data_IF_132274977770
#
_entry.id   IF_132274977770
#
_cell.length_a   1.000
_cell.length_b   1.000
_cell.length_c   1.000
_cell.angle_alpha   90.00
_cell.angle_beta   90.00
_cell.angle_gamma   90.00
#
_symmetry.space_group_name_H-M   'P 1'
#
loop_
_entity.id
_entity.type
_entity.pdbx_description
1 polymer ?
#
# COMPACT_ATOMS: atom_id res chain seq x y z
N UNK A 1 10.87 -18.83 13.04
CA UNK A 1 9.28 -18.21 12.54
C UNK A 1 9.53 -17.83 11.54
N UNK A 2 10.57 -16.73 10.95
CA UNK A 2 10.91 -16.36 9.99
C UNK A 2 11.31 -17.38 8.96
N UNK A 3 12.25 -18.14 9.47
CA UNK A 3 12.58 -19.37 8.69
C UNK A 3 11.50 -20.34 7.94
N UNK A 4 10.06 -20.59 8.63
CA UNK A 4 8.76 -21.24 8.51
C UNK A 4 8.23 -20.40 7.77
N UNK A 5 7.96 -19.06 7.70
CA UNK A 5 7.42 -18.34 6.52
C UNK A 5 8.02 -18.78 5.09
N UNK A 6 9.37 -18.31 5.53
CA UNK A 6 10.08 -18.47 4.34
C UNK A 6 10.38 -19.35 3.22
N UNK A 7 10.39 -20.64 4.13
CA UNK A 7 10.28 -22.05 3.55
C UNK A 7 8.94 -22.69 2.79
N UNK A 8 7.50 -21.79 3.59
CA UNK A 8 6.37 -22.11 3.19
C UNK A 8 5.66 -21.25 1.90
N UNK A 9 6.31 -19.63 2.05
CA UNK A 9 5.87 -18.96 1.03
C UNK A 9 6.95 -18.40 -0.11
N UNK A 10 8.39 -19.11 0.14
CA UNK A 10 9.11 -18.96 -0.82
C UNK A 10 9.14 -19.59 -2.57
N UNK A 11 8.22 -20.54 -2.10
CA UNK A 11 8.56 -21.20 -3.62
C UNK A 11 6.85 -20.77 -4.26
N UNK A 12 6.18 -20.31 -2.96
CA UNK A 12 4.20 -19.96 -3.98
C UNK A 12 3.93 -18.53 -4.47
N UNK A 13 4.81 -17.27 -3.85
CA UNK A 13 4.72 -16.33 -4.25
C UNK A 13 6.25 -15.75 -5.46
N UNK A 14 5.56 -15.20 -6.68
CA UNK A 14 6.43 -15.10 -7.92
C UNK A 14 7.32 -13.30 -6.61
N UNK A 15 8.47 -13.69 -7.11
CA UNK A 15 9.32 -12.34 -6.37
C UNK A 15 8.86 -11.11 -6.83
N UNK A 16 8.32 -10.86 -7.96
CA UNK A 16 7.48 -9.69 -8.73
C UNK A 16 6.74 -9.38 -8.21
N UNK A 17 5.68 -10.33 -7.26
CA UNK A 17 4.26 -9.69 -6.95
C UNK A 17 4.34 -9.71 -5.40
N UNK A 18 5.17 -10.12 -4.61
CA UNK A 18 5.41 -9.80 -3.28
C UNK A 18 5.34 -8.46 -2.91
N UNK A 19 5.53 -7.00 -3.87
CA UNK A 19 4.97 -5.90 -3.13
C UNK A 19 3.81 -5.40 -3.36
N UNK A 20 2.56 -6.14 -4.31
CA UNK A 20 1.35 -5.85 -3.92
C UNK A 20 0.49 -7.30 -2.64
N UNK A 21 1.26 -8.09 -2.59
CA UNK A 21 0.99 -8.64 -1.52
C UNK A 21 0.92 -8.22 -0.37
N UNK A 22 2.12 -7.29 -0.14
CA UNK A 22 2.14 -6.89 1.43
C UNK A 22 1.74 -5.55 1.55
N UNK A 23 1.59 -5.23 -0.14
CA UNK A 23 0.60 -3.75 0.54
C UNK A 23 -1.03 -3.91 0.57
N UNK A 24 -1.39 -5.36 0.56
CA UNK A 24 -2.93 -5.67 1.26
C UNK A 24 -2.90 -5.75 1.98
N UNK A 25 -1.45 -6.89 2.72
CA UNK A 25 -1.69 -7.05 3.94
C UNK A 25 -1.48 -6.32 4.84
N UNK A 26 -0.30 -5.16 4.52
CA UNK A 26 -0.47 -3.86 5.19
C UNK A 26 -1.39 -3.21 5.72
N UNK A 27 -2.34 -2.88 4.42
CA UNK A 27 -3.75 -2.56 4.27
C UNK A 27 -4.68 -2.81 5.00
N UNK A 28 -4.84 -4.13 4.94
CA UNK A 28 -5.62 -5.07 5.77
C UNK A 28 -5.89 -5.16 7.29
N UNK A 29 -4.32 -5.21 7.76
CA UNK A 29 -3.82 -4.72 9.13
C UNK A 29 -4.10 -3.57 9.61
N UNK A 30 -3.86 -2.65 9.05
CA UNK A 30 -4.01 -1.14 9.47
C UNK A 30 -5.51 -0.68 9.37
N UNK A 31 -6.23 -1.20 8.53
CA UNK A 31 -7.54 -1.05 8.69
C UNK A 31 -8.46 -1.19 9.85
N UNK A 32 -7.73 -2.70 10.02
CA UNK A 32 -8.79 -3.09 11.22
C UNK A 32 -8.16 -2.99 12.62
N UNK A 33 -6.87 -2.09 12.64
CA UNK A 33 -6.49 -1.98 14.16
C UNK A 33 -6.44 -0.42 14.05
N UNK A 34 -7.00 0.64 12.91
CA UNK A 34 -6.79 1.68 13.75
C UNK A 34 -5.31 2.23 13.42
N UNK A 35 -4.43 1.60 12.86
CA UNK A 35 -3.14 2.31 13.67
C UNK A 35 -2.33 1.68 12.32
N UNK A 36 -2.04 3.38 11.69
CA UNK A 36 -0.56 3.09 10.84
C UNK A 36 0.73 2.72 11.12
N UNK A 37 1.46 3.32 12.07
CA UNK A 37 2.62 3.69 12.89
C UNK A 37 2.66 2.28 13.45
N UNK A 38 1.98 1.67 14.25
CA UNK A 38 1.78 0.57 14.52
C UNK A 38 2.43 -0.60 13.95
N UNK A 39 1.34 -0.68 12.58
CA UNK A 39 1.15 -1.52 11.51
C UNK A 39 3.27 -1.53 10.87
N UNK A 40 3.50 -0.35 10.61
CA UNK A 40 4.80 -0.22 10.13
C UNK A 40 5.72 -0.64 10.87
N UNK A 41 5.90 -0.44 12.07
CA UNK A 41 6.53 -1.06 13.72
C UNK A 41 6.46 -2.25 13.25
N UNK A 42 5.49 -3.17 13.63
CA UNK A 42 5.51 -4.67 13.65
C UNK A 42 5.53 -5.33 11.90
N UNK A 43 5.81 -4.80 11.15
CA UNK A 43 5.46 -5.91 9.50
C UNK A 43 6.95 -5.42 9.04
N UNK A 44 7.98 -4.13 8.96
CA UNK A 44 8.87 -3.72 8.64
C UNK A 44 10.17 -4.74 8.87
N UNK A 45 9.93 -4.91 10.37
CA UNK A 45 11.13 -6.27 10.67
C UNK A 45 10.53 -7.23 10.43
N UNK A 46 9.40 -7.67 9.78
CA UNK A 46 9.20 -8.60 9.23
C UNK A 46 9.65 -9.37 7.52
N UNK A 47 9.20 -7.99 6.75
CA UNK A 47 8.55 -7.84 5.79
C UNK A 47 10.34 -7.76 4.72
N UNK A 48 11.36 -7.23 5.74
CA UNK A 48 12.48 -6.37 5.12
C UNK A 48 13.67 -7.91 5.08
N UNK A 49 13.43 -8.74 6.22
CA UNK A 49 14.51 -10.49 5.66
C UNK A 49 13.52 -11.16 5.00
N UNK A 50 12.37 -11.41 4.91
CA UNK A 50 11.19 -11.92 4.00
C UNK A 50 11.55 -11.27 2.66
N UNK A 51 11.50 -10.50 2.24
CA UNK A 51 11.79 -9.96 0.91
C UNK A 51 13.11 -10.01 0.73
N UNK A 52 14.18 -10.12 1.66
CA UNK A 52 15.81 -10.38 1.35
C UNK A 52 16.14 -11.99 1.02
N UNK A 53 14.84 -12.64 1.83
CA UNK A 53 15.05 -14.87 1.15
C UNK A 53 14.03 -14.76 -0.10
N UNK A 54 13.39 -13.99 -0.11
CA UNK A 54 12.71 -14.34 -1.39
C UNK A 54 13.42 -14.01 -2.77
N UNK A 55 13.76 -12.80 -2.27
CA UNK A 55 14.97 -12.41 -3.56
C UNK A 55 15.97 -13.21 -3.71
N UNK A 56 16.73 -13.92 -2.33
CA UNK A 56 17.91 -14.89 -2.95
C UNK A 56 17.19 -15.96 -3.52
N UNK A 57 16.03 -16.44 -3.23
CA UNK A 57 15.84 -17.60 -3.64
C UNK A 57 15.59 -17.58 -5.31
N UNK A 58 14.40 -16.35 -5.75
CA UNK A 58 14.40 -16.31 -6.92
C UNK A 58 14.78 -15.47 -8.16
N UNK A 59 16.02 -15.28 -7.89
CA UNK A 59 16.81 -14.84 -8.77
C UNK A 59 18.33 -13.58 -8.64
N UNK A 60 18.22 -13.68 -7.05
CA UNK A 60 19.50 -13.09 -6.25
C UNK A 60 19.40 -11.34 -5.68
N UNK A 61 20.04 -11.96 -4.92
CA UNK A 61 20.11 -10.24 -4.11
C UNK A 61 20.59 -9.15 -5.42
N UNK A 62 20.27 -9.05 -6.61
CA UNK A 62 21.38 -8.30 -7.48
C UNK A 62 20.50 -6.95 -7.56
N UNK A 63 21.67 -5.61 -8.14
CA UNK A 63 21.56 -4.70 -8.17
C UNK A 63 19.55 -4.26 -9.40
N UNK A 64 20.01 -5.15 -9.94
CA UNK A 64 18.74 -5.33 -10.87
C UNK A 64 17.74 -5.40 -10.05
N UNK A 65 17.54 -6.60 -9.51
CA UNK A 65 16.31 -6.73 -8.08
C UNK A 65 15.77 -6.23 -7.29
N UNK A 66 16.57 -5.29 -6.70
CA UNK A 66 16.58 -4.41 -5.58
C UNK A 66 15.39 -3.51 -5.50
N UNK A 67 14.65 -3.14 -6.83
CA UNK A 67 13.01 -2.63 -6.80
C UNK A 67 12.37 -3.23 -6.17
N UNK A 68 12.33 -4.81 -6.05
CA UNK A 68 11.77 -5.39 -4.96
C UNK A 68 11.43 -5.28 -3.64
N UNK A 69 12.90 -4.56 -2.95
CA UNK A 69 12.97 -4.66 -1.97
C UNK A 69 12.31 -2.96 -1.85
N UNK A 70 12.93 -1.73 -2.25
CA UNK A 70 12.10 -0.65 -2.24
C UNK A 70 11.30 -0.85 -2.45
N UNK A 71 10.11 -1.62 -3.48
CA UNK A 71 8.83 -1.38 -3.46
C UNK A 71 7.94 -1.90 -2.01
N UNK A 72 9.13 -3.07 -1.97
CA UNK A 72 8.47 -4.13 -0.92
C UNK A 72 7.98 -2.86 0.64
N UNK A 73 9.00 -2.28 0.57
CA UNK A 73 9.55 -1.51 2.02
C UNK A 73 8.29 -0.05 1.72
N UNK A 74 7.98 0.08 0.60
CA UNK A 74 7.17 1.33 0.13
C UNK A 74 5.48 0.89 0.26
N UNK A 75 5.26 -0.35 -0.21
CA UNK A 75 4.03 -0.98 0.21
C UNK A 75 3.73 -1.21 1.85
N UNK A 76 4.48 -1.60 2.30
CA UNK A 76 4.21 -1.45 3.96
C UNK A 76 3.70 0.48 4.25
N UNK A 77 4.69 0.90 4.01
CA UNK A 77 3.97 2.76 4.23
C UNK A 77 2.91 2.74 3.95
N UNK A 78 3.13 2.26 2.49
CA UNK A 78 1.37 3.15 1.38
C UNK A 78 0.67 2.65 1.84
N UNK A 79 0.28 1.23 2.23
CA UNK A 79 -0.84 0.72 2.64
C UNK A 79 -1.37 0.77 3.70
N UNK A 80 -0.28 0.74 4.83
CA UNK A 80 -0.51 1.40 6.60
C UNK A 80 -1.22 2.82 5.97
N UNK A 81 -0.85 3.94 5.40
CA UNK A 81 -1.56 5.28 5.29
C UNK A 81 -2.51 5.26 4.94
N UNK A 82 -2.69 4.52 3.73
CA UNK A 82 -3.96 3.95 3.21
C UNK A 82 -5.33 3.87 3.83
N UNK A 83 -4.93 2.94 4.39
CA UNK A 83 -6.16 2.55 5.61
C UNK A 83 -6.35 3.47 6.81
N UNK A 84 -5.55 4.28 7.41
CA UNK A 84 -5.30 5.30 8.17
C UNK A 84 -6.31 6.50 7.49
N UNK A 85 -6.56 6.70 6.47
CA UNK A 85 -7.46 7.46 5.86
C UNK A 85 -8.69 7.14 5.35
N UNK A 86 -8.46 6.08 5.54
CA UNK A 86 -10.72 5.79 4.93
C UNK A 86 -11.33 4.87 6.41
N UNK A 87 -10.37 3.90 7.39
CA UNK A 87 -10.56 3.28 8.51
C UNK A 87 -11.68 4.00 9.40
N UNK A 88 -12.57 3.89 9.68
CA UNK A 88 -13.69 4.14 11.04
C UNK A 88 -13.03 4.41 12.34
N UNK A 89 -11.98 3.53 12.57
CA UNK A 89 -11.87 3.64 13.80
C UNK A 89 -10.20 4.26 13.89
N UNK A 90 -9.74 4.80 12.95
CA UNK A 90 -8.46 5.49 13.10
C UNK A 90 -8.12 6.86 13.47
N UNK A 91 -7.16 6.75 14.52
CA UNK A 91 -6.93 7.91 15.15
C UNK A 91 -7.07 8.77 14.48
N UNK A 92 -6.27 8.93 13.10
CA UNK A 92 -6.31 10.36 11.64
C UNK A 92 -7.92 10.43 11.27
N UNK A 93 -8.30 9.08 11.31
CA UNK A 93 -9.42 9.78 10.65
C UNK A 93 -10.43 10.45 11.45
N UNK A 94 -10.88 9.82 13.28
CA UNK A 94 -11.46 10.68 13.87
C UNK A 94 -10.88 12.25 14.28
N UNK A 95 -9.38 12.32 14.35
CA UNK A 95 -9.24 13.74 14.51
C UNK A 95 -9.39 14.53 13.49
N UNK A 96 -9.53 13.68 12.09
CA UNK A 96 -9.68 15.16 10.91
C UNK A 96 -11.17 15.12 11.18
N UNK A 97 -11.66 14.35 11.45
CA UNK A 97 -13.97 14.50 11.22
C UNK A 97 -14.18 15.43 12.05
N UNK A 98 -13.30 15.57 13.50
CA UNK A 98 -13.23 16.17 14.23
C UNK A 98 -12.72 17.54 14.40
N UNK A 99 -11.92 17.31 13.63
CA UNK A 99 -11.08 19.31 12.66
C UNK A 99 -11.80 19.77 12.03
N UNK A 100 -12.69 18.93 11.17
CA UNK A 100 -13.51 19.61 10.05
C UNK A 100 -14.96 19.81 10.56
N UNK A 101 -15.51 19.61 12.32
CA UNK A 101 -16.59 19.46 12.21
C UNK A 101 -17.63 19.00 11.82
N UNK A 102 -17.71 17.35 11.36
CA UNK A 102 -17.97 16.58 10.67
C UNK A 102 -18.74 15.54 11.42
N UNK A 103 -19.94 14.80 11.56
CA UNK A 103 -19.98 13.62 12.07
C UNK A 103 -18.86 12.22 11.19
N UNK A 104 -18.31 11.44 12.22
CA UNK A 104 -17.11 10.72 11.69
C UNK A 104 -17.80 9.94 10.31
N UNK A 105 -18.45 8.99 10.64
CA UNK A 105 -19.22 8.42 9.74
C UNK A 105 -19.76 8.66 8.36
N UNK A 106 -19.63 10.18 8.36
CA UNK A 106 -19.96 11.05 7.10
C UNK A 106 -18.54 11.37 6.45
N UNK A 107 -17.74 11.59 7.15
CA UNK A 107 -16.54 11.44 6.72
C UNK A 107 -15.58 10.52 5.95
N UNK A 108 -16.39 9.57 6.85
CA UNK A 108 -15.67 7.76 6.19
C UNK A 108 -16.66 8.10 5.22
N UNK A 109 -17.69 7.97 5.07
CA UNK A 109 -18.11 7.79 3.88
C UNK A 109 -18.30 8.68 2.59
N UNK A 110 -17.57 9.90 3.06
CA UNK A 110 -17.61 11.03 1.62
C UNK A 110 -15.70 10.76 0.95
N UNK A 111 -14.78 10.09 2.24
CA UNK A 111 -13.57 9.84 1.53
C UNK A 111 -13.19 8.56 1.03
N UNK A 112 -14.25 7.41 1.52
CA UNK A 112 -13.96 5.64 0.54
C UNK A 112 -14.10 5.78 -1.07
N UNK A 113 -14.80 7.11 -1.79
CA UNK A 113 -14.82 6.88 -3.09
C UNK A 113 -13.39 6.90 -3.66
N UNK A 114 -12.76 8.05 -3.27
CA UNK A 114 -10.99 8.48 -3.14
C UNK A 114 -10.23 7.31 -2.85
N UNK A 115 -10.25 6.74 -1.77
CA UNK A 115 -9.62 5.78 -1.15
C UNK A 115 -9.29 4.88 -2.16
N UNK A 116 -10.94 4.10 -2.13
CA UNK A 116 -10.97 3.04 -3.10
C UNK A 116 -10.13 3.61 -4.27
N UNK A 117 -10.76 4.38 -5.14
CA UNK A 117 -9.41 4.65 -6.42
C UNK A 117 -7.91 4.94 -6.53
N UNK A 118 -7.81 5.59 -4.80
CA UNK A 118 -6.47 5.71 -5.00
C UNK A 118 -5.70 4.47 -4.74
N UNK A 119 -6.18 3.21 -4.21
CA UNK A 119 -5.59 2.12 -3.48
C UNK A 119 -5.45 1.14 -4.89
N UNK A 120 -6.93 1.45 -5.75
CA UNK A 120 -6.62 0.47 -6.88
C UNK A 120 -5.45 1.28 -7.55
N UNK A 121 -5.72 2.42 -7.93
CA UNK A 121 -4.47 2.67 -9.09
C UNK A 121 -3.08 2.60 -8.10
N UNK A 122 -2.74 2.53 -7.20
CA UNK A 122 -1.28 2.77 -6.49
C UNK A 122 -1.61 0.91 -6.42
N UNK A 123 -2.52 -0.33 -6.21
CA UNK A 123 -2.20 -1.58 -6.52
C UNK A 123 -1.82 -1.72 -7.80
N UNK A 124 -2.72 -1.35 -9.24
CA UNK A 124 -2.79 -1.78 -10.65
C UNK A 124 -1.57 -0.95 -11.15
N UNK A 125 -1.65 0.25 -11.22
CA UNK A 125 -0.68 0.78 -12.10
C UNK A 125 0.87 0.98 -11.28
N UNK A 126 0.30 1.24 -9.88
CA UNK A 126 2.13 1.10 -9.38
C UNK A 126 2.47 0.33 -8.73
N UNK A 127 2.36 -0.47 -7.75
CA UNK A 127 3.05 -1.78 -7.06
C UNK A 127 3.14 -3.07 -7.93
N UNK A 128 2.14 -3.23 -8.41
CA UNK A 128 2.10 -4.22 -9.44
C UNK A 128 3.42 -4.32 -10.76
N UNK A 129 3.53 -2.75 -11.45
CA UNK A 129 3.97 -2.86 -13.02
C UNK A 129 5.66 -2.60 -11.71
N UNK A 130 5.83 -2.17 -10.38
CA UNK A 130 6.94 -1.95 -10.16
C UNK A 130 7.83 -3.05 -9.50
N UNK A 131 7.06 -3.80 -9.26
CA UNK A 131 7.49 -5.49 -8.98
C UNK A 131 7.88 -6.31 -10.51
N UNK A 132 7.28 -5.93 -11.60
CA UNK A 132 7.89 -6.33 -12.71
C UNK A 132 9.14 -5.23 -13.19
N UNK A 133 9.73 -4.35 -12.41
CA UNK A 133 10.68 -3.35 -13.04
C UNK A 133 10.17 -2.45 -13.63
N UNK A 134 9.14 -2.04 -13.74
CA UNK A 134 8.71 -0.49 -14.41
C UNK A 134 9.76 0.24 -13.91
N UNK A 135 10.22 1.59 -14.58
CA UNK A 135 10.74 2.78 -13.82
C UNK A 135 9.86 3.20 -13.15
N UNK A 136 10.04 3.76 -12.05
CA UNK A 136 9.59 4.46 -10.78
C UNK A 136 8.92 6.03 -11.05
N UNK A 137 9.50 6.59 -11.94
CA UNK A 137 9.02 8.00 -12.31
C UNK A 137 8.00 7.77 -13.48
N UNK A 138 7.65 6.65 -14.65
CA UNK A 138 6.74 6.31 -15.34
C UNK A 138 5.41 5.87 -14.48
N UNK A 139 5.66 5.18 -13.23
CA UNK A 139 4.59 4.65 -12.88
C UNK A 139 3.66 6.11 -11.72
N UNK A 140 4.60 6.77 -11.08
CA UNK A 140 4.31 7.56 -10.43
C UNK A 140 3.47 9.36 -11.29
N UNK A 141 4.03 8.98 -12.69
CA UNK A 141 2.80 10.09 -14.07
C UNK A 141 1.85 9.19 -14.05
N UNK A 142 1.26 8.05 -14.01
CA UNK A 142 0.30 7.15 -14.78
C UNK A 142 -0.43 7.37 -13.30
N UNK A 143 0.40 7.02 -12.15
CA UNK A 143 -1.18 7.15 -10.74
C UNK A 143 -1.60 8.76 -10.86
N UNK A 144 -0.57 9.81 -11.06
CA UNK A 144 -1.13 11.17 -10.74
C UNK A 144 -1.99 11.18 -11.68
N UNK A 145 -2.01 10.90 -13.19
CA UNK A 145 -2.75 11.06 -14.30
C UNK A 145 -3.92 9.88 -14.30
N UNK A 146 -4.19 9.10 -13.77
CA UNK A 146 -5.32 8.34 -13.42
C UNK A 146 -5.95 8.99 -12.46
N UNK A 147 -5.74 9.52 -11.05
CA UNK A 147 -6.57 10.62 -10.41
C UNK A 147 -6.87 11.48 -10.87
N UNK A 148 -6.41 12.36 -11.24
CA UNK A 148 -6.63 13.76 -12.87
C UNK A 148 -7.68 13.35 -13.18
N UNK A 149 -7.52 12.19 -14.07
CA UNK A 149 -8.97 11.32 -14.46
C UNK A 149 -9.99 11.08 -13.74
N UNK A 150 -9.74 10.38 -12.93
CA UNK A 150 -11.12 10.37 -11.88
C UNK A 150 -11.30 11.55 -11.34
N UNK A 151 -10.77 12.36 -10.73
CA UNK A 151 -11.61 13.61 -10.75
C UNK A 151 -11.72 14.46 -11.98
N UNK A 152 -11.99 14.45 -12.89
CA UNK A 152 -12.33 15.10 -14.11
C UNK A 152 -13.83 14.49 -14.28
N UNK A 153 -13.89 13.27 -14.25
CA UNK A 153 -15.05 12.17 -14.82
C UNK A 153 -15.89 12.87 -13.59
N UNK A 154 -15.30 12.29 -12.79
CA UNK A 154 -16.47 11.65 -11.69
C UNK A 154 -16.29 13.12 -10.52
N UNK A 155 -15.79 14.05 -10.77
CA UNK A 155 -15.79 15.42 -9.64
C UNK A 155 -17.19 15.85 -9.88
N UNK A 156 -17.49 16.85 -8.87
CA UNK A 156 -18.74 17.76 -9.00
C UNK A 156 -18.09 18.53 -8.71
N UNK A 157 -18.71 19.57 -9.07
CA UNK A 157 -18.05 21.30 -8.90
C UNK A 157 -18.68 21.50 -7.72
N UNK A 158 -17.84 22.12 -6.62
CA UNK A 158 -17.81 22.68 -5.59
C UNK A 158 -18.56 24.38 -5.64
N UNK A 159 -19.98 24.36 -5.34
CA UNK A 159 -20.67 25.82 -5.87
C UNK A 159 -19.93 26.79 -4.93
#
# INVERSE_FOLDING_TARGET
TADYIVSTLGDTIPMSILPAVVFIIAAAIAFGSGSSWGVMAILMPLVIPLTWAVMKNGGGATPENMHIMYSTIACVLTGSVWADHCSPISDTTILTSMASGCELMDHVRTQMPYAVSAGLAALLLGTLPAGFGFPWWALLLLGIGSQVIVVKLFGQKTS
#
